data_IF_830534402743
#
_entry.id   IF_830534402743
#
_cell.length_a   1.000
_cell.length_b   1.000
_cell.length_c   1.000
_cell.angle_alpha   90.00
_cell.angle_beta   90.00
_cell.angle_gamma   90.00
#
_symmetry.space_group_name_H-M   'P 1'
#
loop_
_entity.id
_entity.type
_entity.pdbx_description
1 polymer ?
#
# COMPACT_ATOMS: atom_id res chain seq x y z
N UNK A 1 5.78 3.42 1.58
CA UNK A 1 7.16 4.55 1.00
C UNK A 1 7.22 4.95 -0.51
N UNK A 2 6.46 6.31 -0.34
CA UNK A 2 6.87 6.03 -2.29
C UNK A 2 8.93 6.77 -2.55
N UNK A 3 9.69 5.94 -3.17
CA UNK A 3 10.37 6.72 -3.71
C UNK A 3 10.86 6.57 -5.26
N UNK A 4 12.11 7.12 -5.52
CA UNK A 4 12.51 7.15 -7.17
C UNK A 4 13.48 6.22 -7.38
N UNK A 5 13.25 5.61 -8.26
CA UNK A 5 14.42 4.58 -8.67
C UNK A 5 14.55 5.16 -9.79
N UNK A 6 15.71 5.56 -9.99
CA UNK A 6 16.53 6.08 -11.31
C UNK A 6 17.39 5.51 -11.70
N UNK A 7 18.15 4.37 -11.35
CA UNK A 7 19.41 3.25 -12.18
C UNK A 7 20.56 4.07 -11.44
N UNK A 8 21.89 3.59 -11.02
CA UNK A 8 23.05 3.55 -10.36
C UNK A 8 23.84 4.58 -11.49
N UNK A 9 23.50 4.72 -13.06
CA UNK A 9 24.34 5.50 -13.82
C UNK A 9 23.63 6.95 -13.69
N UNK A 10 21.91 6.85 -13.74
CA UNK A 10 21.56 8.21 -13.97
C UNK A 10 21.61 8.91 -12.69
N UNK A 11 21.43 8.23 -11.07
CA UNK A 11 22.11 8.71 -10.11
C UNK A 11 23.85 9.37 -10.05
N UNK A 12 24.43 8.50 -10.65
CA UNK A 12 25.90 8.44 -10.63
C UNK A 12 25.71 10.60 -11.69
N UNK A 13 25.10 10.43 -12.72
CA UNK A 13 25.07 11.65 -13.32
C UNK A 13 24.65 12.28 -12.38
N UNK A 14 23.13 12.43 -11.54
CA UNK A 14 22.50 13.84 -11.02
C UNK A 14 23.43 13.82 -10.13
N UNK A 15 24.16 13.10 -8.87
CA UNK A 15 25.46 13.38 -8.31
C UNK A 15 26.49 14.36 -9.01
N UNK A 16 26.86 14.10 -10.33
CA UNK A 16 27.53 14.96 -11.07
C UNK A 16 27.33 16.35 -11.37
N UNK A 17 25.78 15.87 -11.36
CA UNK A 17 25.07 18.17 -11.76
C UNK A 17 25.40 18.52 -10.57
N UNK A 18 25.08 18.23 -9.52
CA UNK A 18 25.35 18.41 -7.94
C UNK A 18 26.39 19.23 -7.87
N UNK A 19 27.69 18.40 -7.84
CA UNK A 19 28.64 18.60 -7.85
C UNK A 19 29.46 19.79 -8.75
N UNK A 20 28.65 20.18 -9.97
CA UNK A 20 29.00 21.37 -10.72
C UNK A 20 29.16 20.44 -11.78
N UNK A 21 29.48 19.39 -12.24
CA UNK A 21 28.73 19.03 -13.52
C UNK A 21 28.41 19.05 -14.37
N UNK A 22 28.39 18.84 -16.31
CA UNK A 22 27.26 19.03 -17.30
C UNK A 22 25.70 18.61 -16.84
N UNK A 23 24.80 19.37 -17.75
CA UNK A 23 23.57 18.82 -17.29
C UNK A 23 23.32 18.31 -18.28
N UNK A 24 24.16 18.39 -19.52
CA UNK A 24 23.64 16.96 -20.91
C UNK A 24 24.89 16.13 -20.82
N UNK A 25 24.60 14.78 -21.21
CA UNK A 25 25.27 14.04 -21.75
C UNK A 25 24.61 12.58 -20.90
N UNK A 26 23.40 12.41 -19.80
CA UNK A 26 23.37 11.18 -20.06
C UNK A 26 22.85 10.35 -21.09
N UNK A 27 23.73 9.34 -21.43
CA UNK A 27 24.03 8.19 -22.08
C UNK A 27 22.82 7.02 -22.06
N UNK A 28 22.72 6.44 -22.76
CA UNK A 28 21.60 4.70 -22.58
C UNK A 28 22.30 4.42 -21.43
N UNK A 29 21.60 3.67 -20.47
CA UNK A 29 21.53 3.03 -19.61
C UNK A 29 21.12 1.70 -19.70
N UNK A 30 22.20 0.98 -20.44
CA UNK A 30 22.67 -0.48 -21.08
C UNK A 30 23.64 -1.01 -20.49
N UNK A 31 23.45 -2.83 -19.99
CA UNK A 31 24.60 -3.41 -19.88
C UNK A 31 24.66 -4.72 -20.79
N UNK A 32 26.07 -4.71 -21.68
CA UNK A 32 26.24 -5.66 -22.28
C UNK A 32 26.29 -7.08 -21.80
N UNK A 33 25.51 -7.96 -21.67
CA UNK A 33 26.26 -9.53 -21.14
C UNK A 33 26.79 -10.24 -22.27
N UNK A 34 28.04 -10.51 -22.44
CA UNK A 34 28.60 -11.63 -22.90
C UNK A 34 28.24 -12.80 -22.35
N UNK A 35 28.19 -13.46 -23.47
CA UNK A 35 27.60 -15.05 -22.99
C UNK A 35 28.65 -16.02 -22.89
N UNK A 36 29.58 -15.66 -23.54
CA UNK A 36 30.73 -16.42 -22.88
C UNK A 36 30.87 -17.55 -24.16
N UNK A 37 30.21 -17.31 -25.18
CA UNK A 37 30.19 -18.11 -26.59
C UNK A 37 30.29 -17.40 -27.80
N UNK A 38 30.80 -17.44 -28.92
CA UNK A 38 31.39 -16.63 -29.50
C UNK A 38 30.31 -17.01 -30.60
N UNK A 39 29.95 -17.96 -30.81
CA UNK A 39 28.66 -18.01 -31.42
C UNK A 39 27.32 -17.33 -31.26
N UNK A 40 27.09 -16.96 -30.23
CA UNK A 40 25.78 -16.23 -29.33
C UNK A 40 26.45 -14.88 -29.15
N UNK A 41 25.21 -13.83 -30.37
CA UNK A 41 25.47 -12.57 -29.87
C UNK A 41 25.28 -12.16 -28.36
N UNK A 42 26.15 -11.23 -28.27
CA UNK A 42 26.00 -10.19 -27.13
C UNK A 42 24.07 -9.81 -26.80
N UNK A 43 24.38 -9.92 -25.73
CA UNK A 43 22.90 -9.23 -24.72
C UNK A 43 22.89 -8.22 -24.72
N UNK A 44 22.39 -7.26 -25.15
CA UNK A 44 21.83 -5.48 -24.40
C UNK A 44 21.00 -5.46 -23.35
N UNK A 45 21.20 -5.69 -22.36
CA UNK A 45 20.17 -5.26 -20.96
C UNK A 45 20.08 -3.73 -20.46
N UNK A 46 18.79 -3.48 -20.50
CA UNK A 46 18.30 -2.11 -20.11
C UNK A 46 18.67 -2.28 -18.46
N UNK A 47 18.57 -1.21 -17.67
CA UNK A 47 19.32 -0.72 -16.64
C UNK A 47 17.56 -0.67 -15.70
N UNK A 48 16.49 -1.23 -16.72
CA UNK A 48 15.39 -0.74 -15.98
C UNK A 48 14.86 -1.41 -14.80
N UNK A 49 14.36 -0.78 -13.88
CA UNK A 49 13.39 -1.61 -12.38
C UNK A 49 12.65 -3.07 -13.20
N UNK A 50 13.01 -4.06 -13.91
CA UNK A 50 12.32 -4.58 -14.20
C UNK A 50 12.15 -6.15 -12.90
N UNK A 51 12.36 -5.96 -11.95
CA UNK A 51 11.94 -6.84 -10.69
C UNK A 51 10.70 -5.78 -9.93
N UNK A 52 10.68 -4.70 -10.50
CA UNK A 52 9.45 -4.13 -9.95
C UNK A 52 9.21 -4.12 -8.37
N UNK A 53 10.82 -3.40 -7.59
CA UNK A 53 10.93 -3.33 -6.35
C UNK A 53 11.27 -2.06 -6.15
N UNK A 54 10.49 -0.70 -7.19
CA UNK A 54 10.21 0.30 -6.90
C UNK A 54 8.80 0.90 -7.46
N UNK A 55 8.02 1.60 -6.30
CA UNK A 55 6.79 2.13 -6.47
C UNK A 55 6.66 3.47 -7.56
N UNK A 56 7.92 4.04 -8.02
CA UNK A 56 8.30 4.97 -9.08
C UNK A 56 9.92 5.00 -9.78
N UNK A 57 9.75 4.07 -10.74
CA UNK A 57 10.81 4.31 -11.28
C UNK A 57 10.81 5.02 -12.57
N UNK A 58 12.37 5.59 -13.14
CA UNK A 58 12.50 6.20 -14.35
C UNK A 58 12.97 4.89 -15.31
N UNK A 59 12.49 4.82 -16.76
CA UNK A 59 12.25 3.91 -17.96
C UNK A 59 12.88 4.38 -18.62
N UNK A 60 13.98 5.50 -18.84
CA UNK A 60 14.69 5.93 -19.87
C UNK A 60 13.73 6.82 -20.56
N UNK A 61 12.86 7.34 -20.77
CA UNK A 61 11.88 8.22 -21.35
C UNK A 61 10.61 8.67 -20.81
N UNK A 62 10.46 7.68 -19.40
CA UNK A 62 9.16 8.14 -18.43
C UNK A 62 9.50 7.48 -17.00
N UNK A 63 8.78 8.03 -16.32
CA UNK A 63 8.28 7.22 -15.22
C UNK A 63 6.89 6.62 -14.51
N UNK A 64 7.28 5.46 -14.35
CA UNK A 64 6.21 4.48 -14.12
C UNK A 64 5.28 4.66 -12.76
N UNK A 65 4.33 4.53 -12.19
CA UNK A 65 3.67 4.90 -11.13
C UNK A 65 2.98 3.45 -11.18
N UNK A 66 3.60 2.58 -10.06
CA UNK A 66 3.17 1.56 -9.69
C UNK A 66 2.89 1.34 -8.19
N UNK A 67 1.01 1.05 -8.22
CA UNK A 67 0.78 1.26 -7.01
C UNK A 67 -0.28 -0.24 -6.69
N UNK A 68 -0.72 -0.89 -5.84
CA UNK A 68 -1.44 -1.74 -5.43
C UNK A 68 -2.74 -0.95 -5.54
N UNK A 69 -3.75 -1.41 -5.81
CA UNK A 69 -5.43 -0.87 -5.66
C UNK A 69 -5.92 -1.34 -7.31
N UNK A 70 -6.35 -2.41 -6.95
CA UNK A 70 -7.54 -3.62 -8.17
C UNK A 70 -8.65 -2.86 -8.09
N UNK A 71 -9.49 -2.43 -7.08
CA UNK A 71 -10.54 -2.46 -6.95
C UNK A 71 -10.72 -0.10 -7.08
N UNK A 72 -9.54 -0.23 -7.38
CA UNK A 72 -8.98 2.14 -6.88
C UNK A 72 -9.33 2.49 -8.15
N UNK A 73 -9.78 3.50 -8.74
CA UNK A 73 -9.63 4.73 -10.18
C UNK A 73 -8.52 5.11 -9.83
N UNK A 74 -7.52 5.31 -10.86
CA UNK A 74 -6.25 5.76 -11.22
C UNK A 74 -5.97 6.94 -11.17
N UNK A 75 -7.61 7.87 -11.18
CA UNK A 75 -7.24 9.28 -12.00
C UNK A 75 -7.14 10.37 -10.64
N UNK A 76 -7.60 9.95 -9.76
CA UNK A 76 -6.68 11.01 -8.49
C UNK A 76 -5.50 10.71 -8.09
N UNK A 77 -4.93 9.54 -7.90
CA UNK A 77 -3.46 9.28 -7.73
C UNK A 77 -2.38 10.16 -9.12
N UNK A 78 -3.31 10.07 -9.97
CA UNK A 78 -2.56 10.77 -11.73
C UNK A 78 -3.12 12.29 -11.39
N UNK A 79 -3.85 12.77 -11.11
CA UNK A 79 -4.28 14.50 -10.52
C UNK A 79 -2.95 14.61 -9.65
N UNK A 80 -3.25 13.95 -8.26
CA UNK A 80 -2.05 14.10 -7.24
C UNK A 80 -0.60 14.92 -7.60
N UNK A 81 0.02 13.58 -8.63
CA UNK A 81 1.13 13.19 -8.79
C UNK A 81 1.78 14.86 -9.99
N UNK A 82 0.87 14.60 -10.84
CA UNK A 82 0.53 16.37 -11.93
C UNK A 82 0.91 17.55 -10.98
N UNK A 83 -0.13 17.53 -10.13
CA UNK A 83 -0.68 18.96 -9.50
C UNK A 83 1.00 18.83 -8.86
N UNK A 84 1.24 17.67 -8.08
CA UNK A 84 2.97 18.14 -7.76
C UNK A 84 4.06 18.43 -8.24
N UNK A 85 3.95 17.45 -9.55
CA UNK A 85 4.92 17.98 -10.90
C UNK A 85 4.44 19.80 -11.63
N UNK A 86 3.47 19.96 -11.52
CA UNK A 86 3.59 21.38 -11.68
C UNK A 86 3.72 22.33 -11.11
N UNK A 87 3.57 21.77 -9.65
CA UNK A 87 4.18 22.95 -8.71
C UNK A 87 5.13 23.04 -8.28
N UNK A 88 6.56 22.04 -8.79
CA UNK A 88 7.48 22.04 -8.84
C UNK A 88 8.19 22.49 -9.99
N UNK A 89 7.77 22.71 -11.09
CA UNK A 89 7.95 23.50 -12.53
C UNK A 89 7.67 24.72 -12.33
N UNK A 90 7.22 25.29 -11.83
CA UNK A 90 6.60 26.55 -11.20
C UNK A 90 7.42 27.07 -10.81
N UNK A 91 8.45 26.56 -9.08
CA UNK A 91 9.25 26.28 -7.85
C UNK A 91 10.67 26.71 -9.14
N UNK A 92 10.40 25.96 -9.66
CA UNK A 92 12.21 26.17 -10.63
C UNK A 92 11.89 27.16 -11.43
N UNK A 93 11.02 27.15 -12.29
CA UNK A 93 10.76 28.48 -13.46
C UNK A 93 11.08 29.65 -12.87
N UNK A 94 10.49 30.30 -11.53
CA UNK A 94 10.27 31.15 -10.83
C UNK A 94 11.87 31.39 -10.41
N UNK A 95 12.17 30.74 -9.70
CA UNK A 95 14.03 30.64 -9.21
C UNK A 95 15.01 31.09 -10.86
N UNK A 96 14.40 30.77 -11.69
CA UNK A 96 15.26 31.11 -13.15
C UNK A 96 15.34 32.13 -13.62
N UNK A 97 13.54 32.38 -13.83
CA UNK A 97 13.33 34.08 -14.39
C UNK A 97 13.73 35.34 -13.40
N UNK A 98 13.71 34.80 -11.86
CA UNK A 98 13.99 35.71 -10.64
C UNK A 98 15.93 36.05 -11.20
N UNK A 99 16.26 35.31 -12.39
CA UNK A 99 18.15 35.36 -12.40
C UNK A 99 18.83 34.24 -12.64
N UNK A 100 17.95 33.45 -11.14
CA UNK A 100 19.14 32.24 -10.63
C UNK A 100 19.67 31.45 -12.17
N UNK A 101 21.05 30.98 -12.87
CA UNK A 101 21.49 30.21 -13.24
C UNK A 101 20.60 29.18 -13.17
N UNK A 102 20.35 28.36 -14.58
CA UNK A 102 19.45 26.96 -15.00
C UNK A 102 20.38 26.24 -14.10
N UNK A 103 21.62 25.99 -14.01
CA UNK A 103 22.34 24.58 -13.30
C UNK A 103 22.62 25.17 -12.08
N UNK A 104 22.68 26.23 -11.34
CA UNK A 104 22.50 26.68 -10.15
C UNK A 104 21.23 25.77 -9.17
N UNK A 105 20.01 26.27 -10.14
CA UNK A 105 18.52 25.60 -9.44
C UNK A 105 17.95 24.69 -9.50
N UNK A 106 18.88 23.87 -10.70
CA UNK A 106 19.12 22.90 -10.77
C UNK A 106 19.54 21.93 -9.74
N UNK A 107 20.53 22.28 -9.45
CA UNK A 107 21.66 21.61 -8.72
C UNK A 107 21.23 21.85 -7.20
N UNK A 108 20.39 22.68 -6.85
CA UNK A 108 19.79 23.39 -5.51
C UNK A 108 18.43 22.57 -5.24
N UNK A 109 17.87 22.24 -6.10
CA UNK A 109 16.65 21.24 -6.71
C UNK A 109 17.22 19.74 -5.98
N UNK A 110 17.92 19.66 -6.61
CA UNK A 110 18.71 18.08 -6.72
C UNK A 110 19.09 18.01 -5.36
N UNK A 111 19.51 18.99 -4.54
CA UNK A 111 20.27 18.61 -3.46
C UNK A 111 19.55 18.52 -2.31
N UNK A 112 18.02 19.69 -2.23
CA UNK A 112 17.34 19.48 -1.16
C UNK A 112 16.38 18.53 -1.46
N UNK A 113 16.20 17.56 -2.45
CA UNK A 113 15.40 16.47 -2.74
C UNK A 113 16.18 15.12 -2.70
N UNK A 114 17.27 14.88 -2.87
CA UNK A 114 17.63 13.86 -2.89
C UNK A 114 17.75 12.60 -1.91
N UNK A 115 17.13 12.85 -1.40
CA UNK A 115 16.84 11.48 -0.21
C UNK A 115 15.58 11.22 -0.32
N UNK A 116 15.05 11.29 -1.79
CA UNK A 116 13.76 10.45 -2.39
C UNK A 116 14.35 9.14 -3.32
N UNK A 117 15.73 9.39 -3.94
CA UNK A 117 16.25 9.07 -4.87
C UNK A 117 16.58 7.45 -3.79
N UNK A 118 16.47 5.99 -4.73
CA UNK A 118 16.66 4.98 -3.90
C UNK A 118 16.75 3.42 -4.93
N UNK A 119 17.70 3.39 -5.05
CA UNK A 119 18.20 2.07 -6.62
C UNK A 119 18.13 0.74 -5.74
N UNK A 120 17.51 0.44 -4.69
CA UNK A 120 17.82 -0.05 -3.68
C UNK A 120 16.17 -1.47 -3.91
N UNK A 121 16.10 -2.19 -3.03
CA UNK A 121 14.74 -3.14 -2.93
C UNK A 121 13.89 -2.67 -2.28
N UNK A 122 13.16 -2.45 -2.79
CA UNK A 122 11.94 -1.14 -1.57
C UNK A 122 11.18 -2.18 -1.16
N UNK A 123 10.71 -3.73 -1.22
CA UNK A 123 9.98 -4.56 -0.51
C UNK A 123 10.90 -5.05 0.42
N UNK A 124 12.47 -4.87 0.71
CA UNK A 124 13.43 -5.47 2.15
C UNK A 124 12.66 -4.97 3.53
N UNK A 125 13.04 -5.36 4.46
CA UNK A 125 13.21 -5.25 5.30
C UNK A 125 13.65 -3.94 6.01
N UNK A 126 14.84 -3.97 5.03
CA UNK A 126 15.83 -2.67 5.58
C UNK A 126 15.21 -1.02 5.52
N UNK A 127 14.35 -1.40 4.07
CA UNK A 127 13.97 -0.02 3.52
C UNK A 127 13.32 0.76 4.50
N UNK A 128 12.36 0.52 4.89
CA UNK A 128 11.33 1.35 5.76
C UNK A 128 12.37 2.21 7.35
N UNK A 129 13.31 1.10 7.66
CA UNK A 129 14.22 1.67 8.54
C UNK A 129 15.10 2.71 7.63
N UNK A 130 15.59 2.69 6.48
CA UNK A 130 16.49 3.74 5.95
C UNK A 130 15.68 4.70 5.45
N UNK A 131 14.46 4.56 4.98
CA UNK A 131 13.62 5.80 4.34
C UNK A 131 13.02 6.48 5.68
N UNK A 132 13.21 6.35 7.02
CA UNK A 132 12.64 7.09 7.90
C UNK A 132 13.90 7.78 8.27
N UNK A 133 14.89 7.42 8.58
CA UNK A 133 16.43 7.82 8.28
C UNK A 133 16.51 9.29 7.50
N UNK A 134 15.77 9.31 6.34
CA UNK A 134 16.07 9.80 5.16
C UNK A 134 14.61 11.05 5.28
N UNK A 135 13.50 11.12 6.17
CA UNK A 135 12.85 11.49 6.74
C UNK A 135 11.51 11.51 5.59
N UNK A 136 11.69 10.40 4.76
CA UNK A 136 10.40 9.88 4.18
C UNK A 136 9.29 9.61 4.69
N UNK A 137 7.68 10.07 4.51
CA UNK A 137 6.79 9.50 5.15
C UNK A 137 6.56 7.53 4.97
N UNK A 138 5.78 7.35 5.70
CA UNK A 138 5.41 5.66 5.83
C UNK A 138 4.03 5.73 6.25
N UNK A 139 2.98 5.63 5.80
CA UNK A 139 1.50 5.66 6.25
C UNK A 139 1.29 4.30 5.29
N UNK A 140 1.16 3.50 6.78
CA UNK A 140 0.77 1.59 7.32
C UNK A 140 -0.72 1.98 6.93
N UNK A 141 -1.36 2.38 6.68
CA UNK A 141 -2.96 2.14 6.57
C UNK A 141 -3.41 3.62 6.09
N UNK A 142 -4.67 2.72 5.74
CA UNK A 142 -5.65 3.91 4.35
C UNK A 142 -5.86 5.16 5.56
N UNK A 143 -6.18 4.68 6.66
CA UNK A 143 -7.22 6.13 7.29
C UNK A 143 -6.00 6.53 7.86
N UNK A 144 -4.61 6.57 7.87
CA UNK A 144 -3.76 7.39 8.01
C UNK A 144 -3.80 8.17 6.60
N UNK A 145 -3.54 7.88 5.91
CA UNK A 145 -3.82 8.39 4.61
C UNK A 145 -4.63 9.44 4.60
N UNK A 146 -5.86 9.14 4.68
CA UNK A 146 -7.09 9.57 4.39
C UNK A 146 -6.94 11.02 5.27
N UNK A 147 -6.19 10.38 6.74
CA UNK A 147 -6.82 11.49 7.70
C UNK A 147 -5.27 12.73 7.24
N UNK A 148 -4.69 12.51 6.30
CA UNK A 148 -3.67 13.67 5.95
C UNK A 148 -3.98 14.64 4.80
N UNK A 149 -4.94 13.84 3.92
CA UNK A 149 -5.38 14.38 3.04
C UNK A 149 -5.59 16.04 3.08
N UNK A 150 -6.01 16.80 3.69
CA UNK A 150 -6.68 17.86 4.02
C UNK A 150 -5.75 18.54 4.63
N UNK A 151 -4.46 18.16 5.47
CA UNK A 151 -3.77 19.51 6.07
C UNK A 151 -3.37 20.27 4.83
N UNK A 152 -2.84 21.42 5.93
CA UNK A 152 -2.98 22.98 4.56
C UNK A 152 -1.89 22.58 3.66
N UNK A 153 -0.52 22.27 3.72
CA UNK A 153 0.18 21.68 2.70
C UNK A 153 -0.42 21.13 1.31
N UNK A 154 -1.55 20.54 1.93
CA UNK A 154 -1.91 19.38 0.45
C UNK A 154 -3.45 20.91 -0.05
N UNK A 155 -3.93 21.36 0.94
CA UNK A 155 -5.08 22.15 0.47
C UNK A 155 -4.11 23.08 -0.24
N UNK A 156 -3.31 23.86 0.04
CA UNK A 156 -2.71 24.92 -0.39
C UNK A 156 -2.05 24.68 -2.27
N UNK A 157 -1.29 23.36 -2.00
CA UNK A 157 -1.08 22.88 -3.36
C UNK A 157 -2.22 22.55 -3.87
N UNK A 158 -3.64 22.46 -3.80
CA UNK A 158 -4.47 22.03 -4.85
C UNK A 158 -5.18 23.31 -5.34
N UNK A 159 -4.73 24.33 -3.99
CA UNK A 159 -5.93 25.45 -4.20
C UNK A 159 -4.80 26.73 -5.31
N UNK A 160 -3.73 26.65 -4.91
CA UNK A 160 -2.57 27.39 -5.74
C UNK A 160 -2.40 26.47 -7.53
N UNK A 161 -2.45 25.45 -7.64
CA UNK A 161 -2.65 24.81 -8.66
C UNK A 161 -4.00 24.72 -9.60
N UNK A 162 -5.58 25.35 -8.75
CA UNK A 162 -6.56 25.24 -9.56
C UNK A 162 -6.97 24.13 -9.70
N UNK A 163 -6.55 23.26 -8.89
CA UNK A 163 -7.10 21.34 -9.39
C UNK A 163 -8.15 21.32 -8.45
N UNK A 164 -8.48 21.68 -7.18
CA UNK A 164 -9.95 21.60 -6.12
C UNK A 164 -9.36 22.84 -5.44
N UNK A 165 -10.87 23.30 -4.71
CA UNK A 165 -11.26 24.26 -3.94
C UNK A 165 -10.71 23.47 -2.50
N UNK A 166 -10.38 24.40 -1.06
CA UNK A 166 -10.67 23.70 -0.10
C UNK A 166 -11.52 23.14 0.18
N UNK A 167 -12.79 23.54 0.09
CA UNK A 167 -14.12 22.68 0.52
C UNK A 167 -13.96 21.41 -0.26
N UNK A 168 -13.57 21.14 -1.90
CA UNK A 168 -13.23 20.24 -2.72
C UNK A 168 -12.59 19.24 -1.69
N UNK A 169 -11.58 19.45 -1.35
CA UNK A 169 -9.81 18.78 -0.52
C UNK A 169 -10.78 17.84 0.57
N UNK A 170 -11.58 18.87 1.44
CA UNK A 170 -12.56 18.13 3.01
C UNK A 170 -13.37 17.12 2.35
N UNK A 171 -14.42 17.67 1.27
CA UNK A 171 -15.35 16.72 0.95
C UNK A 171 -14.77 15.71 0.51
N UNK A 172 -13.90 15.34 -0.03
CA UNK A 172 -13.24 14.28 -0.49
C UNK A 172 -12.03 13.21 0.63
N UNK A 173 -12.17 13.88 1.60
CA UNK A 173 -11.66 13.39 2.64
C UNK A 173 -12.24 12.70 3.53
N UNK A 174 -13.45 13.05 3.61
CA UNK A 174 -14.81 12.52 4.56
C UNK A 174 -15.45 11.35 3.48
N UNK A 175 -15.33 12.01 2.00
CA UNK A 175 -15.97 10.36 1.06
C UNK A 175 -15.03 9.21 1.34
N UNK A 176 -14.14 9.51 1.47
CA UNK A 176 -13.13 8.68 1.72
C UNK A 176 -13.22 7.57 2.39
N UNK A 177 -12.91 8.71 4.27
CA UNK A 177 -13.25 8.21 5.29
C UNK A 177 -14.31 7.45 5.41
N UNK A 178 -15.32 8.04 4.33
CA UNK A 178 -17.32 7.25 4.59
C UNK A 178 -16.74 5.30 4.29
N UNK A 179 -16.57 5.84 3.25
CA UNK A 179 -16.28 4.81 2.38
C UNK A 179 -15.37 3.75 2.79
N UNK A 180 -13.99 3.95 3.49
CA UNK A 180 -13.37 2.66 4.11
C UNK A 180 -14.04 2.63 5.42
N UNK A 181 -14.53 3.23 6.04
CA UNK A 181 -15.71 2.48 7.27
C UNK A 181 -16.37 1.57 6.76
N UNK A 182 -17.16 2.26 5.85
CA UNK A 182 -17.85 1.12 4.94
C UNK A 182 -17.89 0.04 4.56
N UNK A 183 -16.73 -0.17 3.74
CA UNK A 183 -16.13 -1.22 3.24
C UNK A 183 -15.89 -2.19 4.64
N UNK A 184 -15.23 -1.91 5.19
CA UNK A 184 -14.70 -2.90 6.21
C UNK A 184 -15.92 -2.94 7.22
N UNK A 185 -16.65 -2.46 7.28
CA UNK A 185 -18.00 -2.76 7.91
C UNK A 185 -18.84 -3.84 7.27
N UNK A 186 -19.08 -4.01 5.65
CA UNK A 186 -19.76 -5.10 5.16
C UNK A 186 -18.76 -6.45 4.94
N UNK A 187 -17.47 -6.06 5.26
CA UNK A 187 -16.98 -7.01 5.25
C UNK A 187 -16.67 -8.03 6.55
N UNK A 188 -16.99 -7.02 7.86
CA UNK A 188 -16.87 -7.79 9.14
C UNK A 188 -18.50 -8.22 9.29
N UNK A 189 -19.33 -7.65 8.56
CA UNK A 189 -20.70 -8.62 8.84
C UNK A 189 -20.88 -9.78 7.69
N UNK A 190 -20.60 -9.58 6.80
CA UNK A 190 -19.67 -10.74 5.93
C UNK A 190 -19.47 -11.51 6.60
N UNK A 191 -18.00 -11.52 7.52
CA UNK A 191 -17.53 -12.45 8.46
C UNK A 191 -18.38 -13.27 9.40
N UNK A 192 -19.17 -12.26 10.02
CA UNK A 192 -19.97 -12.25 10.77
C UNK A 192 -21.16 -13.78 10.58
N UNK A 193 -21.72 -13.35 9.56
CA UNK A 193 -22.74 -14.19 8.54
C UNK A 193 -21.66 -15.22 8.25
N UNK A 194 -21.46 -15.98 8.07
CA UNK A 194 -20.33 -16.61 7.49
C UNK A 194 -19.33 -17.64 8.67
N UNK A 195 -19.36 -17.08 9.42
CA UNK A 195 -19.08 -17.85 10.85
C UNK A 195 -20.20 -18.52 11.64
N UNK A 196 -21.09 -17.41 11.92
CA UNK A 196 -22.76 -17.65 12.47
C UNK A 196 -23.61 -19.09 11.52
N UNK A 197 -23.43 -18.93 10.42
CA UNK A 197 -24.79 -19.74 9.39
C UNK A 197 -23.61 -20.75 8.64
N UNK A 198 -22.43 -20.65 8.60
CA UNK A 198 -21.48 -21.68 7.81
C UNK A 198 -20.44 -22.76 9.05
N UNK A 199 -19.46 -22.01 10.15
CA UNK A 199 -18.87 -22.18 10.87
C UNK A 199 -18.85 -22.60 12.07
N UNK A 200 -19.63 -22.47 12.60
CA UNK A 200 -20.89 -22.63 14.02
C UNK A 200 -21.27 -23.73 13.78
N UNK A 201 -22.20 -23.69 12.94
CA UNK A 201 -22.89 -24.91 12.68
C UNK A 201 -22.43 -26.26 12.02
N UNK A 202 -21.16 -26.21 11.63
CA UNK A 202 -19.84 -27.50 11.35
C UNK A 202 -19.47 -27.92 12.55
N UNK A 203 -18.99 -26.66 13.28
CA UNK A 203 -18.15 -27.27 14.75
C UNK A 203 -19.04 -27.89 15.53
N UNK A 204 -20.76 -27.32 15.69
CA UNK A 204 -21.57 -28.32 16.56
C UNK A 204 -21.81 -29.11 15.94
N UNK A 205 -21.67 -29.94 14.61
CA UNK A 205 -21.87 -31.18 13.98
C UNK A 205 -20.86 -32.50 14.37
N UNK A 206 -19.52 -31.60 13.90
CA UNK A 206 -18.13 -32.25 14.50
C UNK A 206 -17.92 -32.48 16.33
N UNK A 207 -18.60 -31.11 17.06
CA UNK A 207 -18.77 -31.83 18.40
C UNK A 207 -19.64 -33.15 18.55
N UNK A 208 -20.63 -33.51 17.98
CA UNK A 208 -21.84 -34.72 18.70
C UNK A 208 -20.93 -36.10 17.86
N UNK A 209 -19.97 -35.81 17.06
CA UNK A 209 -19.55 -37.10 16.49
C UNK A 209 -18.36 -37.39 18.09
N UNK A 210 -17.87 -36.82 18.86
CA UNK A 210 -17.10 -36.70 20.00
C UNK A 210 -18.15 -37.00 20.96
N UNK A 211 -19.16 -36.74 21.27
CA UNK A 211 -20.13 -37.09 21.88
C UNK A 211 -20.15 -38.58 23.29
N UNK A 212 -19.80 -38.60 24.35
CA UNK A 212 -19.19 -39.79 25.17
C UNK A 212 -18.32 -40.55 25.11
N UNK A 213 -17.43 -39.97 23.79
CA UNK A 213 -16.09 -40.71 23.14
C UNK A 213 -14.64 -40.76 24.35
N UNK A 214 -14.90 -39.50 25.02
CA UNK A 214 -13.61 -38.69 26.16
C UNK A 214 -12.62 -37.65 25.71
N UNK A 215 -13.22 -37.83 24.04
CA UNK A 215 -11.89 -37.02 23.18
C UNK A 215 -12.56 -35.60 22.40
N UNK A 216 -12.70 -34.86 22.61
CA UNK A 216 -13.59 -33.57 22.06
C UNK A 216 -13.22 -32.37 23.07
N UNK A 217 -12.40 -32.20 24.28
CA UNK A 217 -12.10 -31.26 25.28
C UNK A 217 -12.05 -29.92 24.29
N UNK A 218 -10.44 -30.23 24.17
CA UNK A 218 -9.65 -29.32 22.96
C UNK A 218 -10.73 -28.66 22.20
N UNK A 219 -11.55 -29.45 21.16
CA UNK A 219 -12.25 -29.12 20.13
C UNK A 219 -13.63 -27.89 20.76
N UNK A 220 -14.07 -28.17 21.90
CA UNK A 220 -15.17 -27.90 22.32
C UNK A 220 -14.70 -26.19 22.69
N UNK A 221 -13.31 -26.00 23.83
CA UNK A 221 -12.88 -24.75 24.24
C UNK A 221 -12.67 -24.10 23.04
N UNK A 222 -11.78 -24.33 21.81
CA UNK A 222 -11.92 -23.81 20.73
C UNK A 222 -12.88 -24.03 19.98
N UNK A 223 -13.84 -24.40 19.78
CA UNK A 223 -14.98 -23.51 19.01
C UNK A 223 -16.40 -22.60 20.11
N UNK A 224 -16.11 -22.75 21.20
CA UNK A 224 -16.46 -21.80 22.05
C UNK A 224 -15.54 -20.36 22.05
N UNK A 225 -14.21 -20.60 21.35
CA UNK A 225 -13.80 -19.23 21.77
C UNK A 225 -13.81 -18.49 20.32
N UNK A 226 -14.62 -19.71 19.18
CA UNK A 226 -14.74 -19.00 17.66
C UNK A 226 -15.83 -18.42 17.96
N UNK A 227 -17.28 -19.12 18.72
CA UNK A 227 -18.23 -18.21 19.20
C UNK A 227 -18.41 -16.66 19.99
N UNK A 228 -17.37 -17.14 20.75
CA UNK A 228 -17.22 -15.53 21.89
C UNK A 228 -16.63 -14.60 21.12
N UNK A 229 -15.76 -14.80 19.97
CA UNK A 229 -15.04 -13.80 19.19
C UNK A 229 -15.92 -13.25 18.18
N UNK A 230 -17.07 -14.25 17.36
CA UNK A 230 -17.95 -13.61 16.36
C UNK A 230 -18.92 -13.03 17.33
N UNK A 231 -19.69 -12.91 18.46
CA UNK A 231 -19.85 -11.99 19.25
C UNK A 231 -19.56 -10.82 19.62
N UNK A 232 -17.88 -10.74 20.04
CA UNK A 232 -17.01 -9.52 20.19
C UNK A 232 -17.00 -8.70 19.01
N UNK A 233 -16.63 -9.32 17.96
CA UNK A 233 -16.53 -8.93 16.41
C UNK A 233 -17.86 -8.04 16.17
N UNK A 234 -18.82 -8.66 16.66
CA UNK A 234 -20.74 -7.64 16.42
C UNK A 234 -20.50 -6.82 17.34
N UNK A 235 -20.36 -6.59 18.36
CA UNK A 235 -20.79 -5.56 19.67
C UNK A 235 -19.54 -4.40 18.81
N UNK A 236 -18.37 -5.10 18.50
CA UNK A 236 -17.35 -3.91 17.76
C UNK A 236 -18.20 -3.20 16.99
N UNK A 237 -18.88 -3.98 15.62
CA UNK A 237 -19.53 -3.20 14.85
C UNK A 237 -20.37 -2.82 15.23
N UNK A 238 -20.94 -2.53 15.98
CA UNK A 238 -22.69 -2.25 16.98
C UNK A 238 -21.93 -0.67 17.26
N UNK A 239 -21.16 -0.48 17.93
CA UNK A 239 -20.56 0.40 18.65
C UNK A 239 -19.86 1.56 17.28
N UNK A 240 -19.92 1.58 16.56
CA UNK A 240 -19.25 2.61 15.28
C UNK A 240 -19.70 3.52 15.62
N UNK A 241 -18.81 5.01 15.74
CA UNK A 241 -19.11 6.23 15.23
C UNK A 241 -19.17 6.77 14.47
N UNK A 242 -20.71 7.96 14.65
CA UNK A 242 -21.34 8.70 13.49
C UNK A 242 -20.61 9.51 12.61
N UNK A 243 -19.34 9.91 13.28
CA UNK A 243 -18.68 11.01 12.06
C UNK A 243 -17.91 10.15 11.30
N UNK A 244 -17.39 10.55 10.23
CA UNK A 244 -16.70 9.92 8.90
C UNK A 244 -15.14 9.50 9.34
N UNK A 245 -14.64 10.24 9.96
CA UNK A 245 -13.25 10.47 10.18
C UNK A 245 -12.96 9.49 11.39
N UNK A 246 -13.31 9.60 12.61
CA UNK A 246 -13.58 8.82 13.94
C UNK A 246 -14.28 7.41 13.30
N UNK A 247 -15.30 6.88 12.17
CA UNK A 247 -15.75 6.05 11.83
C UNK A 247 -14.63 4.92 10.86
N UNK A 248 -13.60 5.59 10.30
CA UNK A 248 -12.52 5.21 9.65
C UNK A 248 -11.77 5.15 10.22
N UNK A 249 -11.12 5.84 11.62
CA UNK A 249 -10.40 5.24 12.90
C UNK A 249 -10.60 4.36 13.59
N UNK A 250 -12.05 4.06 13.84
CA UNK A 250 -12.41 3.38 14.72
C UNK A 250 -12.36 1.71 14.00
N UNK A 251 -12.99 1.64 12.31
CA UNK A 251 -12.88 0.65 12.12
C UNK A 251 -11.50 0.11 11.63
N UNK A 252 -10.26 1.00 11.19
CA UNK A 252 -9.27 0.51 10.98
C UNK A 252 -8.69 -0.35 12.63
N UNK A 253 -8.97 0.19 13.69
CA UNK A 253 -7.88 -0.01 14.79
C UNK A 253 -8.85 -0.24 15.76
N UNK A 254 -10.39 -1.18 15.42
CA UNK A 254 -11.00 -1.81 16.50
C UNK A 254 -11.79 -2.83 15.77
N UNK A 255 -12.62 -2.69 14.49
CA UNK A 255 -13.13 -3.51 13.63
C UNK A 255 -12.42 -4.23 12.80
N UNK A 256 -11.42 -3.79 12.44
CA UNK A 256 -10.17 -5.37 11.56
C UNK A 256 -9.49 -6.06 12.87
N UNK A 257 -8.83 -5.13 14.15
CA UNK A 257 -7.98 -6.39 14.74
C UNK A 257 -9.41 -7.38 15.63
N UNK A 258 -10.65 -7.28 15.37
CA UNK A 258 -11.53 -8.13 15.91
C UNK A 258 -11.71 -9.03 15.04
N UNK A 259 -11.85 -8.63 13.61
CA UNK A 259 -12.15 -9.42 12.38
C UNK A 259 -10.83 -10.62 12.13
N UNK A 260 -9.67 -10.11 12.59
CA UNK A 260 -8.08 -11.24 12.50
C UNK A 260 -8.79 -12.20 13.83
N UNK A 261 -8.52 -11.09 14.68
CA UNK A 261 -9.37 -12.64 15.82
C UNK A 261 -10.12 -13.18 15.86
N UNK A 262 -11.39 -12.80 15.33
CA UNK A 262 -12.30 -13.90 14.65
C UNK A 262 -11.42 -15.05 13.95
N UNK A 263 -11.27 -14.68 12.33
CA UNK A 263 -10.56 -15.49 11.50
C UNK A 263 -9.64 -16.31 12.01
N UNK A 264 -8.79 -15.69 12.76
CA UNK A 264 -7.72 -16.58 13.31
C UNK A 264 -8.28 -17.98 14.04
N UNK A 265 -9.22 -17.85 15.22
CA UNK A 265 -9.71 -18.36 15.31
C UNK A 265 -10.99 -19.85 14.54
N UNK A 266 -11.71 -18.97 13.47
CA UNK A 266 -12.43 -19.80 12.64
C UNK A 266 -10.98 -20.75 11.93
N UNK A 267 -9.91 -20.48 11.33
CA UNK A 267 -8.92 -20.86 10.51
C UNK A 267 -8.78 -22.20 11.61
N UNK A 268 -7.95 -22.06 12.94
CA UNK A 268 -8.35 -23.43 13.83
C UNK A 268 -8.82 -24.22 13.73
N UNK A 269 -10.03 -23.20 13.84
CA UNK A 269 -11.38 -24.55 13.83
C UNK A 269 -11.22 -25.19 12.58
N UNK A 270 -11.25 -24.76 11.07
CA UNK A 270 -10.78 -25.47 10.34
C UNK A 270 -10.05 -27.10 9.84
N UNK A 271 -9.39 -26.21 10.58
CA UNK A 271 -8.08 -27.98 10.72
C UNK A 271 -8.48 -28.64 11.08
N UNK A 272 -9.35 -28.68 12.30
CA UNK A 272 -10.38 -29.79 13.40
C UNK A 272 -11.18 -30.51 13.17
N UNK A 273 -12.50 -29.51 12.10
CA UNK A 273 -13.43 -29.74 11.68
C UNK A 273 -13.40 -31.08 10.93
N UNK A 274 -14.40 -31.88 10.81
CA UNK A 274 -14.86 -33.23 9.80
C UNK A 274 -14.99 -32.37 8.61
N UNK A 275 -13.89 -32.44 7.46
CA UNK A 275 -13.92 -32.09 5.95
C UNK A 275 -15.32 -32.43 5.61
N UNK A 276 -16.08 -33.18 5.54
CA UNK A 276 -17.45 -33.41 4.91
C UNK A 276 -18.57 -32.28 5.32
N UNK A 277 -18.15 -31.61 6.83
CA UNK A 277 -18.88 -30.92 7.48
C UNK A 277 -18.68 -29.38 7.06
N UNK A 278 -17.79 -29.02 6.68
CA UNK A 278 -16.72 -27.35 6.09
C UNK A 278 -17.36 -26.84 5.64
N UNK A 279 -18.08 -26.15 5.19
CA UNK A 279 -18.92 -25.82 4.41
C UNK A 279 -18.06 -25.21 3.13
N UNK A 280 -16.84 -24.60 3.26
CA UNK A 280 -16.33 -23.82 2.61
C UNK A 280 -15.03 -24.87 1.62
N UNK A 281 -14.44 -24.35 0.52
CA UNK A 281 -13.45 -25.22 -0.36
C UNK A 281 -12.48 -24.94 0.66
N UNK A 282 -11.64 -25.90 1.25
CA UNK A 282 -10.62 -26.30 1.42
C UNK A 282 -9.00 -26.23 0.54
N UNK A 283 -7.95 -25.24 1.05
CA UNK A 283 -6.88 -25.52 0.56
C UNK A 283 -6.73 -26.45 -0.40
N UNK A 284 -6.77 -27.54 -0.48
CA UNK A 284 -5.89 -28.83 -1.08
C UNK A 284 -7.28 -29.00 -2.40
N UNK A 285 -8.70 -28.45 -1.90
CA UNK A 285 -9.85 -28.54 -2.92
C UNK A 285 -9.64 -27.59 -4.36
N UNK A 286 -8.93 -26.52 -3.66
CA UNK A 286 -8.66 -25.55 -4.64
C UNK A 286 -7.02 -25.60 -5.21
N UNK A 287 -6.90 -26.72 -5.01
CA UNK A 287 -5.30 -26.56 -5.74
C UNK A 287 -5.16 -27.89 -6.62
N UNK A 288 -6.51 -28.27 -6.66
CA UNK A 288 -6.25 -30.06 -7.94
C UNK A 288 -7.62 -30.13 -8.70
N UNK A 289 -8.11 -28.82 -8.55
CA UNK A 289 -9.57 -28.38 -9.73
C UNK A 289 -9.10 -27.76 -10.35
#
# INVERSE_FOLDING_TARGET
>A
IISLYTGEKMEAHLRAVMDGGELSGYGEDTTVIATGNNEVAPITANLEDRNRTAPFPFCGNRFEFRAVGSTQNIGFPMAVLNTAYAESMGVLSDKIEGGTAVRDAVSKMLSENFNVIFNGDGYSSEWPVEAEKRGLINLNNSYEAIARLNSEKNKDLFVAQKVFTSDEVDARQEIMAERLATDIVIEADCMVNMINTGVLPACAKDLRDFDGTGLGASRKALYSSVEKSVQELKTVVDDIPGDALEAASYAQYKIRPAMEGARSKADAAEELVNAEYWPFPKYKDMLFD
#
